data_IF_593210107902
#
_entry.id   IF_593210107902
#
_cell.length_a   1.000
_cell.length_b   1.000
_cell.length_c   1.000
_cell.angle_alpha   90.00
_cell.angle_beta   90.00
_cell.angle_gamma   90.00
#
_symmetry.space_group_name_H-M   'P 1'
#
loop_
_entity.id
_entity.type
_entity.pdbx_description
1 polymer ?
#
# COMPACT_ATOMS: atom_id res chain seq x y z
N UNK A 1 30.91 23.85 -68.97
CA UNK A 1 30.51 23.41 -67.00
C UNK A 1 30.41 25.00 -66.59
N UNK A 2 29.42 25.03 -65.90
CA UNK A 2 28.69 25.81 -65.22
C UNK A 2 28.48 24.85 -63.32
N UNK A 3 28.81 25.72 -62.77
CA UNK A 3 29.10 25.45 -61.12
C UNK A 3 27.88 26.64 -60.90
N UNK A 4 27.46 26.02 -60.35
CA UNK A 4 26.08 27.01 -59.20
C UNK A 4 26.69 26.30 -57.65
N UNK A 5 27.51 26.98 -57.02
CA UNK A 5 27.35 27.05 -56.01
C UNK A 5 26.38 27.35 -54.77
N UNK A 6 25.60 26.10 -54.17
CA UNK A 6 24.34 26.61 -53.27
C UNK A 6 24.75 26.91 -51.75
N UNK A 7 24.00 27.74 -50.86
CA UNK A 7 24.75 28.84 -49.97
C UNK A 7 25.01 27.66 -48.69
N UNK A 8 24.82 26.38 -49.04
CA UNK A 8 25.15 25.48 -48.13
C UNK A 8 26.80 24.66 -48.33
N UNK A 9 26.97 24.99 -49.50
CA UNK A 9 28.67 24.11 -49.35
C UNK A 9 28.71 22.50 -49.76
N UNK A 10 27.47 21.76 -50.32
CA UNK A 10 27.76 21.12 -51.05
C UNK A 10 27.91 20.59 -52.51
N UNK A 11 28.86 20.26 -53.32
CA UNK A 11 29.37 19.81 -54.43
C UNK A 11 28.21 18.41 -54.95
N UNK A 12 27.49 18.69 -55.58
CA UNK A 12 26.68 18.09 -56.02
C UNK A 12 27.23 18.11 -58.37
N UNK A 13 27.66 16.68 -58.30
CA UNK A 13 27.72 16.25 -59.40
C UNK A 13 27.19 15.46 -60.22
N UNK A 14 25.96 15.98 -61.36
CA UNK A 14 25.22 15.36 -62.48
C UNK A 14 25.75 14.92 -63.65
N UNK A 15 25.41 13.15 -63.38
CA UNK A 15 26.14 12.59 -64.69
C UNK A 15 25.38 12.88 -66.19
N UNK A 16 25.33 12.84 -66.97
CA UNK A 16 25.33 13.08 -68.61
C UNK A 16 24.42 11.69 -69.32
N UNK A 17 22.86 12.56 -69.56
CA UNK A 17 22.19 11.58 -70.38
C UNK A 17 22.79 10.81 -71.54
N UNK A 18 23.07 9.34 -71.61
CA UNK A 18 22.88 8.95 -72.73
C UNK A 18 21.48 8.15 -73.30
N UNK A 19 21.12 9.03 -74.13
CA UNK A 19 19.98 7.69 -75.36
C UNK A 19 19.99 6.74 -75.34
N UNK A 20 19.37 5.79 -75.25
CA UNK A 20 19.05 4.50 -76.00
C UNK A 20 18.08 3.93 -76.01
N UNK A 21 17.01 3.72 -77.10
CA UNK A 21 16.22 3.03 -77.63
C UNK A 21 15.00 2.46 -77.07
N UNK A 22 13.51 2.33 -77.56
CA UNK A 22 12.46 1.72 -77.60
C UNK A 22 12.59 0.29 -77.22
N UNK A 23 12.22 -0.61 -76.55
CA UNK A 23 11.54 -1.67 -76.88
C UNK A 23 10.61 -2.24 -75.58
N UNK A 24 9.35 -2.57 -75.82
CA UNK A 24 8.10 -3.86 -75.31
C UNK A 24 8.07 -3.64 -73.85
N UNK A 25 6.42 -2.75 -73.78
CA UNK A 25 5.64 -3.01 -72.55
C UNK A 25 5.45 -4.37 -72.44
N UNK A 26 5.73 -4.69 -71.44
CA UNK A 26 5.17 -5.68 -70.35
C UNK A 26 4.71 -4.88 -69.18
N UNK A 27 2.96 -5.30 -68.78
CA UNK A 27 2.82 -4.72 -67.75
C UNK A 27 2.51 -6.07 -66.41
N UNK A 28 3.28 -5.41 -65.68
CA UNK A 28 3.62 -6.35 -64.48
C UNK A 28 2.58 -5.59 -63.37
N UNK A 29 1.16 -6.03 -63.69
CA UNK A 29 0.48 -5.44 -62.12
C UNK A 29 0.65 -6.34 -60.96
N UNK A 30 2.07 -5.05 -60.46
CA UNK A 30 2.13 -4.85 -59.02
C UNK A 30 1.04 -5.24 -58.05
N UNK A 31 0.11 -6.38 -58.02
CA UNK A 31 -1.06 -6.73 -57.07
C UNK A 31 -0.33 -6.42 -55.73
N UNK A 32 -0.43 -5.20 -55.00
CA UNK A 32 0.05 -4.94 -53.55
C UNK A 32 -1.18 -5.22 -52.60
N UNK A 33 -0.16 -6.95 -52.41
CA UNK A 33 -1.37 -7.38 -51.32
C UNK A 33 -0.62 -6.44 -49.94
N UNK A 34 -1.25 -5.82 -49.55
CA UNK A 34 -1.43 -5.39 -48.58
C UNK A 34 -1.40 -6.78 -46.88
N UNK A 35 -0.62 -7.07 -46.86
CA UNK A 35 -0.81 -7.73 -45.10
C UNK A 35 -1.19 -6.90 -44.36
N UNK A 36 -2.37 -6.86 -43.47
CA UNK A 36 -2.72 -6.22 -42.49
C UNK A 36 -1.37 -7.26 -41.60
N UNK A 37 -0.46 -5.98 -41.04
CA UNK A 37 0.68 -6.41 -39.83
C UNK A 37 -0.47 -6.41 -38.59
N UNK A 38 -0.95 -7.51 -38.19
CA UNK A 38 -1.41 -8.14 -37.18
C UNK A 38 -0.34 -7.45 -35.97
N UNK A 39 0.00 -6.53 -35.43
CA UNK A 39 0.77 -6.48 -34.37
C UNK A 39 -0.25 -7.30 -33.38
N UNK A 40 0.71 -8.09 -32.77
CA UNK A 40 -0.03 -8.50 -31.43
C UNK A 40 0.12 -7.59 -30.30
N UNK A 41 -1.19 -6.93 -29.86
CA UNK A 41 -1.51 -6.67 -28.95
C UNK A 41 -0.91 -7.33 -27.53
N UNK A 42 0.22 -6.25 -26.69
CA UNK A 42 0.59 -7.13 -25.65
C UNK A 42 -0.64 -7.42 -24.90
N UNK A 43 -0.71 -8.85 -24.88
CA UNK A 43 -1.73 -9.33 -24.10
C UNK A 43 -1.56 -8.90 -22.31
N UNK A 44 -2.72 -8.02 -22.12
CA UNK A 44 -2.78 -7.19 -21.09
C UNK A 44 -3.09 -8.79 -19.60
N UNK A 45 -2.13 -8.83 -18.85
CA UNK A 45 -2.62 -9.85 -17.73
C UNK A 45 -3.29 -9.75 -17.46
N UNK A 46 -4.29 -10.86 -17.31
CA UNK A 46 -5.51 -11.01 -16.38
C UNK A 46 -5.77 -10.13 -15.13
N UNK A 47 -6.46 -9.62 -15.16
CA UNK A 47 -6.49 -8.15 -13.95
C UNK A 47 -7.29 -9.06 -12.92
N UNK A 48 -7.36 -8.51 -12.01
CA UNK A 48 -7.67 -9.38 -10.38
C UNK A 48 -9.14 -9.40 -10.64
N UNK A 49 -10.13 -8.72 -10.86
CA UNK A 49 -11.38 -9.08 -11.28
C UNK A 49 -11.89 -10.03 -12.31
N UNK A 50 -10.79 -10.22 -13.25
CA UNK A 50 -10.93 -11.10 -14.03
C UNK A 50 -11.06 -12.92 -13.31
N UNK A 51 -9.82 -12.92 -12.82
CA UNK A 51 -9.08 -13.72 -11.83
C UNK A 51 -10.43 -13.90 -10.77
N UNK A 52 -10.93 -13.36 -10.11
CA UNK A 52 -12.01 -13.74 -9.19
C UNK A 52 -12.98 -13.83 -9.66
N UNK A 53 -13.39 -13.35 -10.95
CA UNK A 53 -14.35 -13.82 -11.38
C UNK A 53 -14.55 -14.84 -12.39
N UNK A 54 -13.21 -15.53 -12.69
CA UNK A 54 -12.69 -16.88 -13.04
C UNK A 54 -13.44 -17.92 -11.76
N UNK A 55 -11.80 -17.70 -10.66
CA UNK A 55 -11.66 -18.47 -9.66
C UNK A 55 -12.78 -18.61 -8.56
N UNK A 56 -13.35 -17.56 -7.94
CA UNK A 56 -14.43 -17.17 -7.25
C UNK A 56 -13.40 -16.98 -5.60
N UNK A 57 -12.12 -16.88 -5.91
CA UNK A 57 -11.10 -17.01 -4.84
C UNK A 57 -10.42 -15.51 -4.77
N UNK A 58 -10.45 -14.34 -3.54
CA UNK A 58 -9.90 -13.40 -3.55
C UNK A 58 -8.57 -13.63 -2.42
N UNK A 59 -7.60 -13.65 -2.73
CA UNK A 59 -6.22 -13.85 -2.02
C UNK A 59 -5.66 -12.68 -1.48
N UNK A 60 -5.90 -12.59 0.05
CA UNK A 60 -5.25 -11.07 0.77
C UNK A 60 -4.05 -11.11 1.48
N UNK A 61 -3.24 -10.40 1.20
CA UNK A 61 -1.95 -10.49 2.15
C UNK A 61 -2.82 -9.56 3.61
N UNK A 62 -2.41 -10.02 4.82
CA UNK A 62 -2.12 -8.86 5.77
C UNK A 62 -0.71 -9.55 7.14
N UNK A 63 -0.52 -8.69 7.98
CA UNK A 63 -0.15 -9.31 9.06
C UNK A 63 -0.25 -10.23 10.00
N UNK A 64 0.52 -10.60 10.34
CA UNK A 64 0.85 -11.86 11.51
C UNK A 64 1.11 -11.31 13.47
N UNK A 65 1.17 -9.85 13.20
CA UNK A 65 1.48 -9.00 14.50
C UNK A 65 1.49 -7.69 14.43
N UNK A 66 0.66 -7.10 13.65
CA UNK A 66 0.05 -5.69 13.65
C UNK A 66 -1.41 -5.64 14.50
N UNK A 67 -1.23 -6.09 15.13
CA UNK A 67 -2.42 -5.38 15.88
C UNK A 67 -2.68 -3.64 16.76
N UNK A 68 -3.90 -3.69 16.26
CA UNK A 68 -5.50 -3.89 15.97
C UNK A 68 -5.49 -4.53 14.66
N UNK A 69 -4.48 -4.00 13.86
CA UNK A 69 -5.07 -3.95 11.97
C UNK A 69 -5.00 -5.03 12.02
N UNK A 70 -3.95 -6.21 11.93
CA UNK A 70 -3.96 -7.75 11.93
C UNK A 70 -3.00 -8.44 13.02
N UNK A 71 -3.57 -9.29 13.52
CA UNK A 71 -3.02 -10.65 14.01
C UNK A 71 -3.44 -11.97 14.19
N UNK A 72 -2.00 -12.78 14.48
CA UNK A 72 -2.66 -14.05 14.51
C UNK A 72 -2.90 -14.62 15.86
N UNK A 73 -4.43 -15.52 16.50
CA UNK A 73 -4.65 -15.88 16.92
C UNK A 73 -3.90 -17.16 17.45
N UNK A 74 -4.28 -17.79 18.83
CA UNK A 74 -3.33 -18.97 19.26
C UNK A 74 -3.04 -20.43 17.65
N UNK A 75 -4.61 -20.51 17.44
CA UNK A 75 -5.13 -21.60 16.46
C UNK A 75 -4.71 -20.80 15.08
N UNK A 76 -3.45 -19.53 14.51
CA UNK A 76 -3.30 -19.42 13.50
C UNK A 76 -4.01 -18.29 12.67
N UNK A 77 -5.32 -18.22 12.95
CA UNK A 77 -6.36 -17.76 12.13
C UNK A 77 -6.01 -16.21 12.24
N UNK A 78 -5.98 -15.42 10.83
CA UNK A 78 -5.97 -14.18 11.37
C UNK A 78 -7.29 -13.31 11.49
N UNK A 79 -7.09 -11.80 12.05
CA UNK A 79 -8.22 -11.04 12.48
C UNK A 79 -7.64 -9.72 12.75
N UNK A 80 -8.55 -9.33 12.49
CA UNK A 80 -8.51 -7.54 13.08
C UNK A 80 -8.94 -6.56 12.08
N UNK A 81 -8.57 -5.32 11.98
CA UNK A 81 -9.33 -4.10 11.62
C UNK A 81 -9.06 -4.61 10.17
N UNK A 82 -8.06 -4.64 9.73
CA UNK A 82 -7.96 -4.57 8.44
C UNK A 82 -8.54 -6.16 7.38
N UNK A 83 -8.57 -7.12 8.35
CA UNK A 83 -9.33 -8.37 8.14
C UNK A 83 -10.70 -7.84 7.90
N UNK A 84 -11.04 -7.53 8.87
CA UNK A 84 -12.92 -6.77 8.94
C UNK A 84 -12.89 -5.74 7.32
N UNK A 85 -11.96 -4.91 6.81
CA UNK A 85 -11.77 -4.36 5.51
C UNK A 85 -11.81 -4.80 4.66
N UNK A 86 -11.03 -6.30 4.77
CA UNK A 86 -10.97 -7.73 3.46
C UNK A 86 -12.35 -7.86 3.39
N UNK A 87 -12.80 -8.36 4.42
CA UNK A 87 -14.34 -9.03 4.47
C UNK A 87 -14.98 -8.10 3.77
N UNK A 88 -15.28 -6.82 4.01
CA UNK A 88 -16.46 -5.84 3.61
C UNK A 88 -15.94 -5.73 1.74
N UNK A 89 -14.52 -5.59 1.40
CA UNK A 89 -14.35 -5.63 -0.24
C UNK A 89 -14.54 -6.45 -0.63
N UNK A 90 -14.43 -7.86 -0.15
CA UNK A 90 -14.72 -9.07 -0.85
C UNK A 90 -16.82 -9.15 -0.69
N UNK A 91 -17.32 -8.85 -0.01
CA UNK A 91 -18.59 -8.80 -0.03
C UNK A 91 -18.57 -7.77 -1.36
N UNK A 92 -18.36 -7.06 -1.72
CA UNK A 92 -18.62 -6.02 -2.34
C UNK A 92 -18.57 -6.94 -3.97
N UNK A 93 -17.48 -7.11 -3.72
CA UNK A 93 -16.79 -8.51 -4.91
C UNK A 93 -18.24 -9.44 -5.94
N UNK A 94 -18.43 -9.32 -4.19
CA UNK A 94 -19.80 -10.93 -4.16
C UNK A 94 -21.17 -10.06 -4.91
N UNK A 95 -21.35 -8.82 -4.54
CA UNK A 95 -22.33 -8.06 -4.98
C UNK A 95 -22.56 -8.12 -6.34
N UNK A 96 -20.69 -7.50 -6.98
CA UNK A 96 -20.56 -7.06 -8.00
C UNK A 96 -20.99 -8.29 -9.42
N UNK A 97 -20.13 -9.58 -8.88
CA UNK A 97 -19.88 -10.66 -9.90
C UNK A 97 -21.30 -11.72 -9.53
N UNK A 98 -21.65 -11.42 -8.65
CA UNK A 98 -23.15 -12.31 -8.58
C UNK A 98 -23.28 -13.67 -8.22
N UNK A 99 -21.97 -13.92 -7.69
CA UNK A 99 -21.07 -15.19 -7.16
C UNK A 99 -20.69 -14.54 -5.54
N UNK A 100 -20.84 -16.32 -4.88
CA UNK A 100 -20.03 -16.39 -3.29
C UNK A 100 -17.90 -16.61 -3.93
N UNK A 101 -17.70 -15.88 -3.10
CA UNK A 101 -16.20 -15.28 -3.27
C UNK A 101 -15.29 -15.79 -1.66
N UNK A 102 -14.56 -16.91 -1.95
CA UNK A 102 -13.59 -17.10 -1.02
C UNK A 102 -12.44 -16.20 -0.71
N UNK A 103 -12.40 -15.56 0.58
CA UNK A 103 -11.20 -14.69 0.86
C UNK A 103 -10.13 -15.70 1.36
N UNK A 104 -8.91 -16.11 0.57
CA UNK A 104 -7.97 -16.42 1.73
C UNK A 104 -7.12 -15.64 2.17
N UNK A 105 -6.93 -15.48 3.42
CA UNK A 105 -5.71 -14.87 4.13
C UNK A 105 -4.48 -15.60 3.92
N UNK A 106 -3.55 -14.49 3.93
CA UNK A 106 -2.05 -14.86 3.67
C UNK A 106 -0.95 -13.91 4.86
N UNK A 107 -0.38 -14.28 5.40
CA UNK A 107 0.42 -13.51 6.90
C UNK A 107 2.02 -12.98 6.43
N UNK A 108 1.63 -12.14 6.37
CA UNK A 108 3.34 -11.62 5.39
C UNK A 108 3.94 -10.48 6.45
N UNK A 109 5.24 -10.37 6.40
CA UNK A 109 5.97 -9.41 7.02
C UNK A 109 5.90 -8.44 6.18
N UNK A 110 6.33 -6.93 6.49
CA UNK A 110 6.33 -5.92 5.70
C UNK A 110 7.30 -5.41 4.65
N UNK A 111 8.35 -6.48 4.60
CA UNK A 111 9.02 -6.81 3.36
C UNK A 111 8.57 -7.85 2.06
N UNK A 112 7.99 -8.49 2.54
CA UNK A 112 7.24 -9.39 1.30
C UNK A 112 5.82 -8.78 0.71
N UNK A 113 5.38 -7.51 1.13
CA UNK A 113 4.29 -7.29 0.71
C UNK A 113 4.08 -6.55 -0.70
N UNK A 114 4.63 -5.57 -0.99
CA UNK A 114 5.53 -5.72 -2.04
C UNK A 114 5.33 -6.72 -2.85
N UNK A 115 6.72 -7.19 -3.20
CA UNK A 115 6.80 -8.48 -3.71
C UNK A 115 5.98 -9.48 -4.22
N UNK A 116 5.24 -9.88 -3.26
CA UNK A 116 3.61 -10.76 -3.03
C UNK A 116 2.84 -10.14 -4.26
N UNK A 117 2.08 -8.84 -4.32
CA UNK A 117 1.14 -8.41 -4.85
C UNK A 117 2.13 -8.32 -6.46
N UNK A 118 3.37 -7.48 -6.65
CA UNK A 118 4.08 -7.40 -7.87
C UNK A 118 4.28 -9.10 -8.53
N UNK A 119 4.19 -10.16 -8.03
CA UNK A 119 4.38 -11.44 -8.54
C UNK A 119 3.35 -11.69 -8.28
N UNK A 120 2.19 -11.31 -8.32
CA UNK A 120 0.61 -11.74 -7.97
C UNK A 120 0.63 -12.94 -7.37
N UNK A 121 0.75 -13.25 -6.12
CA UNK A 121 0.79 -13.99 -5.29
C UNK A 121 -0.10 -13.67 -4.58
N UNK A 122 -0.27 -12.11 -3.97
CA UNK A 122 -1.74 -11.94 -3.76
C UNK A 122 -2.48 -10.76 -4.51
N UNK A 123 -3.66 -10.72 -4.44
CA UNK A 123 -4.26 -9.99 -5.18
C UNK A 123 -4.66 -8.35 -4.72
N UNK A 124 -4.56 -8.63 -3.38
CA UNK A 124 -4.78 -7.47 -2.17
C UNK A 124 -3.97 -7.38 -1.11
N UNK A 125 -3.46 -6.17 -0.90
CA UNK A 125 -2.84 -6.37 0.68
C UNK A 125 -3.34 -5.20 1.99
N UNK A 126 -3.92 -5.54 2.79
CA UNK A 126 -4.38 -4.39 3.80
C UNK A 126 -3.96 -4.53 5.00
N UNK A 127 -3.00 -3.88 5.61
CA UNK A 127 -2.44 -4.11 6.81
C UNK A 127 -2.33 -2.12 7.25
N UNK A 128 -1.27 -2.32 8.57
CA UNK A 128 -0.49 -1.36 8.65
C UNK A 128 0.41 -0.81 7.96
N UNK A 129 -0.04 -0.52 6.75
CA UNK A 129 0.67 -0.41 5.47
C UNK A 129 0.23 1.20 4.94
N UNK A 130 1.72 2.12 4.89
CA UNK A 130 1.48 3.86 4.61
C UNK A 130 2.21 4.10 2.90
N UNK A 131 1.02 4.86 2.29
CA UNK A 131 1.12 5.20 1.26
C UNK A 131 3.13 5.94 1.41
N UNK A 132 3.59 5.56 0.22
CA UNK A 132 4.70 6.29 -0.18
C UNK A 132 4.91 6.23 -1.19
N UNK A 133 5.28 7.50 -2.23
CA UNK A 133 5.22 7.61 -3.74
C UNK A 133 6.60 6.53 -3.93
N UNK A 134 7.33 6.11 -3.43
CA UNK A 134 8.40 4.78 -3.43
C UNK A 134 7.71 3.92 -3.91
N UNK A 135 6.82 3.57 -3.21
CA UNK A 135 5.60 2.07 -2.72
C UNK A 135 4.21 2.24 -4.44
N UNK A 136 4.63 3.53 -4.66
CA UNK A 136 3.11 3.70 -5.59
C UNK A 136 3.72 3.61 -7.21
N UNK A 137 4.92 3.56 -7.31
CA UNK A 137 5.63 3.08 -8.58
C UNK A 137 5.95 1.71 -8.57
N UNK A 138 5.24 0.87 -8.24
CA UNK A 138 5.45 -0.68 -8.20
C UNK A 138 3.98 -1.48 -8.06
N UNK A 139 2.96 -0.54 -7.00
CA UNK A 139 1.41 -1.25 -6.60
C UNK A 139 1.05 0.23 -6.49
N UNK A 140 -0.87 -0.01 -6.67
CA UNK A 140 -1.76 0.88 -6.61
C UNK A 140 -1.85 0.93 -4.91
N UNK A 141 -2.16 1.89 -4.40
CA UNK A 141 -3.14 2.44 -3.14
C UNK A 141 -4.66 2.72 -3.17
N UNK A 142 -5.20 2.16 -2.43
CA UNK A 142 -6.46 2.84 -1.94
C UNK A 142 -6.55 4.22 -1.23
N UNK A 143 -7.74 4.34 -0.62
CA UNK A 143 -8.27 5.76 -0.01
C UNK A 143 -7.46 4.84 1.36
N UNK A 144 -6.96 6.09 2.32
CA UNK A 144 -6.56 5.63 3.57
C UNK A 144 -7.42 5.46 4.20
N UNK A 145 -7.86 4.36 5.12
CA UNK A 145 -8.75 3.34 6.06
C UNK A 145 -8.65 3.59 7.27
N UNK A 146 -7.12 4.23 7.69
CA UNK A 146 -6.68 4.71 8.80
C UNK A 146 -5.39 5.35 9.42
N UNK A 147 -4.95 6.28 10.24
CA UNK A 147 -3.64 7.02 10.95
C UNK A 147 -3.08 6.66 11.58
N UNK A 148 -1.73 6.78 11.14
CA UNK A 148 -0.37 6.25 12.02
C UNK A 148 0.29 7.25 12.10
N UNK A 149 1.87 6.85 12.91
CA UNK A 149 2.64 7.73 12.90
C UNK A 149 3.98 6.99 13.48
N UNK A 150 5.24 7.52 13.16
CA UNK A 150 6.18 6.72 13.93
C UNK A 150 6.49 7.44 15.00
N UNK A 151 6.70 6.49 15.88
CA UNK A 151 7.29 6.71 17.36
C UNK A 151 8.27 5.24 17.61
N UNK A 152 8.53 5.94 19.17
CA UNK A 152 9.42 4.44 19.67
C UNK A 152 8.91 4.34 21.21
N UNK A 153 8.83 2.51 21.32
CA UNK A 153 8.66 2.18 22.57
C UNK A 153 10.15 2.45 23.28
N UNK A 154 10.04 2.74 24.25
CA UNK A 154 10.84 3.44 25.00
C UNK A 154 11.33 2.70 26.58
N UNK A 155 12.34 2.27 27.10
CA UNK A 155 12.22 2.43 28.90
C UNK A 155 11.61 3.53 29.67
N UNK A 156 10.87 3.13 30.31
CA UNK A 156 10.36 4.52 30.98
C UNK A 156 11.11 5.42 32.03
N UNK A 157 11.62 6.46 31.94
CA UNK A 157 12.40 7.74 32.53
C UNK A 157 13.97 7.77 31.26
N UNK A 158 13.42 7.24 30.03
CA UNK A 158 14.39 7.65 29.47
C UNK A 158 14.41 8.95 28.87
N UNK A 159 15.28 9.82 28.15
CA UNK A 159 15.20 11.00 27.63
C UNK A 159 15.27 10.87 25.98
N UNK A 160 14.45 10.33 25.59
CA UNK A 160 14.69 9.79 24.05
C UNK A 160 13.50 10.20 23.10
N UNK A 161 12.88 11.57 23.06
CA UNK A 161 12.05 11.64 22.44
C UNK A 161 12.17 13.04 21.61
N UNK A 162 13.75 13.28 21.60
CA UNK A 162 13.86 14.72 20.22
C UNK A 162 14.88 13.83 19.13
N UNK A 163 14.84 14.30 18.43
CA UNK A 163 16.22 14.08 17.24
C UNK A 163 17.29 13.51 17.81
N UNK A 164 17.83 14.92 18.76
CA UNK A 164 18.97 15.38 19.44
C UNK A 164 19.30 13.74 20.21
N UNK A 165 18.53 13.52 20.80
CA UNK A 165 18.85 12.27 21.61
C UNK A 165 18.83 11.37 21.26
N UNK A 166 18.64 10.97 20.04
CA UNK A 166 19.10 9.50 19.38
C UNK A 166 20.18 9.66 18.69
N UNK A 167 20.99 10.65 18.82
CA UNK A 167 22.54 10.61 18.24
C UNK A 167 23.25 9.05 18.98
N UNK A 168 23.79 8.07 18.22
CA UNK A 168 24.28 7.07 18.55
C UNK A 168 23.81 6.31 19.92
N UNK A 169 22.36 6.16 19.18
CA UNK A 169 21.73 5.58 20.09
C UNK A 169 21.20 4.07 19.36
N UNK A 170 20.90 3.15 19.68
CA UNK A 170 20.77 1.88 19.21
C UNK A 170 19.27 1.66 18.98
N UNK A 171 18.77 1.90 17.55
CA UNK A 171 17.32 2.20 17.31
C UNK A 171 16.67 0.82 16.51
N UNK A 172 15.75 0.34 16.77
CA UNK A 172 15.54 -1.12 16.39
C UNK A 172 14.41 -0.60 15.14
N UNK A 173 14.29 -1.44 14.22
CA UNK A 173 13.57 -1.22 13.09
C UNK A 173 13.21 -2.24 12.49
N UNK A 174 11.72 -2.45 11.82
CA UNK A 174 12.17 -3.49 10.86
C UNK A 174 12.21 -2.52 9.17
N UNK A 175 12.96 -3.66 8.68
CA UNK A 175 13.55 -3.47 6.96
C UNK A 175 12.20 -3.19 6.17
N UNK A 176 12.63 -2.07 5.23
CA UNK A 176 11.74 -1.53 4.28
C UNK A 176 10.35 -0.85 5.07
N UNK A 177 10.37 -0.65 5.87
CA UNK A 177 9.28 0.41 7.13
C UNK A 177 9.71 2.21 6.33
N UNK A 178 8.00 2.27 6.66
CA UNK A 178 8.43 4.19 7.03
C UNK A 178 8.87 4.64 8.17
N UNK A 179 8.90 3.45 9.38
CA UNK A 179 9.30 3.73 10.34
C UNK A 179 11.14 3.92 10.07
N UNK A 180 11.40 2.88 9.83
CA UNK A 180 12.94 2.98 9.24
C UNK A 180 13.71 4.28 8.69
N UNK A 181 12.75 4.50 7.23
CA UNK A 181 13.04 5.87 7.04
C UNK A 181 12.63 7.25 7.74
N UNK A 182 11.57 7.24 9.05
CA UNK A 182 11.87 8.30 9.78
C UNK A 182 12.85 8.56 10.63
N UNK A 183 13.50 7.48 11.15
CA UNK A 183 14.21 7.65 11.93
C UNK A 183 15.44 8.28 11.14
N UNK A 184 16.11 7.52 10.22
CA UNK A 184 16.73 7.79 9.40
C UNK A 184 17.08 9.38 8.93
N UNK A 185 15.61 9.87 8.58
CA UNK A 185 15.26 11.45 8.45
C UNK A 185 15.63 11.88 9.68
N UNK A 186 15.34 11.75 10.96
CA UNK A 186 14.78 12.30 12.32
C UNK A 186 15.84 12.41 12.54
N UNK A 187 16.73 11.46 12.85
CA UNK A 187 18.42 11.20 13.30
C UNK A 187 19.78 10.17 12.08
N UNK A 188 20.30 11.08 11.53
CA UNK A 188 21.02 10.24 10.65
C UNK A 188 22.35 9.48 11.41
N UNK A 189 22.55 9.76 12.63
CA UNK A 189 23.15 9.49 13.16
C UNK A 189 23.18 8.29 14.33
N UNK A 190 21.62 8.24 14.34
CA UNK A 190 21.48 7.05 14.66
C UNK A 190 21.84 5.66 14.36
N UNK A 191 22.02 4.70 15.36
CA UNK A 191 22.14 3.35 15.05
C UNK A 191 21.11 2.50 14.52
N UNK A 192 20.79 2.16 13.67
CA UNK A 192 19.62 1.46 13.24
C UNK A 192 20.35 -0.46 13.42
N UNK A 193 19.38 -0.85 14.12
CA UNK A 193 19.40 -2.40 14.69
C UNK A 193 18.26 -2.97 14.01
N UNK A 194 18.32 -3.82 12.56
CA UNK A 194 17.82 -4.32 11.84
C UNK A 194 16.72 -5.42 12.59
N UNK A 195 15.58 -5.95 12.28
CA UNK A 195 14.79 -7.16 13.53
C UNK A 195 13.97 -7.50 12.38
N UNK A 196 13.77 -9.14 12.97
CA UNK A 196 13.19 -9.62 12.06
C UNK A 196 11.49 -9.72 12.03
N UNK A 197 11.33 -9.25 13.46
CA UNK A 197 9.70 -8.98 13.68
C UNK A 197 9.62 -8.06 14.83
N UNK A 198 8.19 -7.64 15.36
CA UNK A 198 8.14 -6.79 16.01
C UNK A 198 7.96 -7.34 17.62
N UNK A 199 7.89 -8.54 17.80
CA UNK A 199 7.80 -9.44 18.92
C UNK A 199 9.63 -9.71 19.21
N UNK A 200 10.34 -9.70 18.16
CA UNK A 200 12.16 -9.87 19.07
C UNK A 200 12.44 -8.10 19.30
N UNK A 201 11.61 -7.13 18.42
CA UNK A 201 11.66 -5.81 18.70
C UNK A 201 11.56 -5.18 20.33
N UNK A 202 9.91 -5.84 20.72
CA UNK A 202 10.02 -5.70 22.28
C UNK A 202 11.16 -6.28 23.25
N UNK A 203 11.33 -7.48 23.25
CA UNK A 203 12.20 -8.60 23.01
C UNK A 203 13.54 -7.93 23.24
N UNK A 204 14.22 -7.36 22.28
CA UNK A 204 15.93 -7.06 22.21
C UNK A 204 15.48 -5.53 22.95
N UNK A 205 14.34 -4.67 23.28
CA UNK A 205 13.87 -3.46 24.23
C UNK A 205 14.35 -3.73 25.56
N UNK A 206 13.65 -5.24 26.31
CA UNK A 206 13.47 -5.49 27.15
C UNK A 206 15.29 -6.16 27.83
N UNK A 207 15.68 -6.99 27.09
CA UNK A 207 16.59 -6.96 26.99
C UNK A 207 17.89 -6.38 26.80
N UNK A 208 17.56 -4.89 26.53
CA UNK A 208 18.47 -3.83 26.67
C UNK A 208 19.30 -4.08 25.48
N UNK A 209 19.03 -4.58 24.56
CA UNK A 209 19.75 -4.69 23.43
C UNK A 209 19.96 -3.66 22.04
N UNK A 210 18.73 -2.56 22.32
CA UNK A 210 18.40 -1.67 21.93
C UNK A 210 17.77 -0.78 22.77
N UNK A 211 17.97 0.83 22.67
CA UNK A 211 17.58 1.58 23.55
C UNK A 211 16.46 2.50 23.09
N UNK A 212 15.56 1.76 22.15
CA UNK A 212 14.29 2.49 21.21
C UNK A 212 13.94 1.11 20.53
N UNK A 213 12.75 1.07 20.39
CA UNK A 213 12.01 0.38 18.78
C UNK A 213 11.60 1.20 18.48
N UNK A 214 11.49 1.50 16.71
CA UNK A 214 10.12 1.93 16.20
C UNK A 214 9.74 1.31 15.41
N UNK A 215 8.27 1.99 15.79
CA UNK A 215 7.01 1.45 14.97
C UNK A 215 5.85 2.39 15.21
N UNK A 216 4.71 1.81 14.12
CA UNK A 216 3.43 2.86 14.21
C UNK A 216 2.65 3.31 15.65
N UNK A 217 2.87 4.14 15.93
CA UNK A 217 2.00 4.35 17.36
C UNK A 217 0.66 3.52 17.97
N UNK A 218 0.01 3.43 17.01
CA UNK A 218 -1.18 2.72 17.36
C UNK A 218 -0.36 1.21 17.87
N UNK A 219 0.46 0.60 17.08
CA UNK A 219 0.99 -0.51 16.95
C UNK A 219 2.05 -0.79 18.41
N UNK A 220 2.29 0.26 18.65
CA UNK A 220 3.59 0.74 19.75
C UNK A 220 2.18 0.42 21.62
N UNK A 221 1.16 0.93 20.96
CA UNK A 221 -0.48 1.04 22.05
C UNK A 221 -0.51 -0.14 22.16
N UNK A 222 -1.12 -1.07 20.89
CA UNK A 222 -1.34 -2.15 21.40
C UNK A 222 -0.60 -3.03 22.09
N UNK A 223 0.47 -2.99 21.73
CA UNK A 223 1.39 -3.91 22.38
C UNK A 223 1.51 -3.34 23.86
N UNK A 224 1.58 -1.79 24.13
CA UNK A 224 1.53 -1.67 25.32
C UNK A 224 0.45 -2.27 26.19
N UNK A 225 -0.79 -1.67 25.99
CA UNK A 225 -2.38 -2.48 26.42
C UNK A 225 -2.02 -3.68 26.84
N UNK A 226 -1.17 -4.32 26.16
CA UNK A 226 -1.48 -6.19 26.54
C UNK A 226 -0.30 -6.28 27.10
N UNK A 227 1.06 -5.81 27.07
CA UNK A 227 2.24 -6.25 27.94
C UNK A 227 2.20 -6.12 29.49
N UNK A 228 2.39 -7.63 29.93
CA UNK A 228 2.39 -7.66 31.45
C UNK A 228 2.97 -6.24 32.38
N UNK A 229 4.37 -6.01 31.46
CA UNK A 229 5.39 -4.93 32.49
C UNK A 229 5.06 -3.64 31.59
N UNK A 230 3.87 -2.93 31.44
CA UNK A 230 3.71 -2.47 30.57
C UNK A 230 3.87 -0.82 31.31
N UNK A 231 4.16 -0.73 32.70
CA UNK A 231 4.56 0.01 33.46
C UNK A 231 5.98 0.42 33.48
N UNK A 232 7.10 -0.14 32.77
CA UNK A 232 8.08 -0.08 32.69
C UNK A 232 8.51 0.45 31.03
N UNK A 233 7.84 0.69 30.45
CA UNK A 233 8.23 1.61 29.06
C UNK A 233 7.16 2.77 28.79
N UNK A 234 7.01 3.47 27.96
CA UNK A 234 6.82 4.68 27.44
C UNK A 234 6.75 4.47 26.04
N UNK A 235 6.02 5.11 25.42
CA UNK A 235 5.83 6.05 24.14
C UNK A 235 6.29 7.37 24.26
N UNK A 236 7.54 7.14 22.73
CA UNK A 236 8.32 8.96 22.77
C UNK A 236 8.51 9.07 21.25
N UNK A 237 8.04 10.36 20.75
CA UNK A 237 8.20 11.56 21.61
C UNK A 237 6.54 11.61 21.51
N UNK A 238 6.23 12.54 21.99
CA UNK A 238 4.50 12.83 22.28
C UNK A 238 3.77 13.05 20.55
N UNK A 239 4.86 13.84 20.40
CA UNK A 239 4.34 14.27 18.46
C UNK A 239 5.00 13.11 17.61
N UNK A 240 4.05 12.33 16.91
CA UNK A 240 4.62 11.57 16.05
C UNK A 240 6.05 11.95 15.19
N UNK A 241 7.12 11.36 14.90
CA UNK A 241 8.14 11.72 13.65
C UNK A 241 7.84 11.92 12.42
N UNK A 242 6.68 11.33 12.27
CA UNK A 242 5.80 10.82 11.05
C UNK A 242 4.37 10.98 11.26
N UNK A 243 3.19 11.04 10.23
CA UNK A 243 1.65 11.05 10.19
C UNK A 243 1.99 10.24 8.61
N UNK A 244 0.83 9.57 8.89
CA UNK A 244 1.10 8.20 7.60
C UNK A 244 -0.37 8.03 7.50
N UNK A 245 -1.20 8.02 6.67
CA UNK A 245 -2.56 7.40 5.88
C UNK A 245 -1.96 5.83 6.13
N UNK A 246 -2.93 4.95 6.08
CA UNK A 246 -3.33 3.41 6.13
C UNK A 246 -3.91 3.20 5.24
N UNK A 247 -3.20 2.50 3.97
CA UNK A 247 -4.46 2.04 2.80
C UNK A 247 -3.96 0.52 2.26
N UNK A 248 -5.02 0.20 1.77
CA UNK A 248 -4.67 -1.28 1.01
C UNK A 248 -3.62 -0.87 -0.42
N UNK A 249 -3.24 -1.73 -0.60
CA UNK A 249 -2.17 -1.90 -2.23
C UNK A 249 -2.78 -2.71 -3.01
N UNK A 250 -2.83 -2.39 -4.18
CA UNK A 250 -3.34 -3.75 -5.17
C UNK A 250 -2.51 -3.40 -6.44
N UNK A 251 -2.17 -4.55 -7.03
CA UNK A 251 -1.48 -4.64 -8.14
C UNK A 251 -2.08 -3.34 -9.11
N UNK A 252 -0.55 -2.92 -9.79
CA UNK A 252 -1.02 -1.96 -10.94
C UNK A 252 -1.50 -2.35 -12.01
N UNK A 253 -2.42 -1.17 -12.84
CA UNK A 253 -3.40 -1.79 -13.84
C UNK A 253 -4.75 -2.47 -13.82
N UNK A 254 -4.83 -2.27 -12.27
CA UNK A 254 -6.39 -2.94 -11.77
C UNK A 254 -7.56 -1.86 -11.75
N UNK A 255 -8.02 -0.53 -12.25
CA UNK A 255 -8.77 0.59 -11.73
C UNK A 255 -9.78 -0.57 -11.46
N UNK A 256 -10.65 -0.96 -11.75
CA UNK A 256 -12.23 -1.48 -11.47
C UNK A 256 -12.04 -2.14 -10.33
N UNK A 257 -10.73 -2.66 -9.91
CA UNK A 257 -10.62 -3.12 -8.60
C UNK A 257 -10.35 -2.52 -7.38
N UNK A 258 -9.28 -1.44 -7.93
CA UNK A 258 -9.45 -0.27 -7.54
C UNK A 258 -10.37 0.35 -6.85
N UNK A 259 -11.54 0.58 -7.43
CA UNK A 259 -12.82 1.46 -7.19
C UNK A 259 -13.47 0.41 -6.49
N UNK A 260 -13.69 -0.95 -6.42
CA UNK A 260 -14.59 -1.26 -5.67
C UNK A 260 -13.71 -1.73 -4.44
N UNK A 261 -12.54 -1.93 -3.94
CA UNK A 261 -11.79 -1.54 -2.92
C UNK A 261 -12.38 -0.07 -2.23
N UNK A 262 -11.98 1.21 -3.25
CA UNK A 262 -12.36 2.30 -2.42
C UNK A 262 -14.10 2.42 -2.08
N UNK A 263 -14.86 1.94 -2.63
CA UNK A 263 -16.17 2.28 -2.63
C UNK A 263 -16.41 1.13 -1.11
N UNK A 264 -15.67 0.51 -1.36
CA UNK A 264 -15.61 -0.66 -0.06
C UNK A 264 -15.30 0.16 1.10
N UNK A 265 -14.48 0.63 1.33
CA UNK A 265 -13.84 1.58 2.43
C UNK A 265 -14.39 2.81 2.84
N UNK A 266 -14.65 3.44 1.60
CA UNK A 266 -15.33 4.75 2.27
C UNK A 266 -16.91 4.80 2.51
N UNK A 267 -17.83 3.65 1.94
CA UNK A 267 -18.97 2.90 2.25
C UNK A 267 -18.84 2.64 4.09
N UNK A 268 -17.92 1.59 4.08
CA UNK A 268 -17.53 1.84 5.67
C UNK A 268 -17.16 2.90 6.28
N UNK A 269 -16.60 4.14 6.27
CA UNK A 269 -16.09 5.05 6.54
C UNK A 269 -17.63 6.15 6.81
N UNK A 270 -18.22 5.80 6.09
CA UNK A 270 -19.42 7.22 5.61
C UNK A 270 -20.24 6.26 7.10
N UNK A 271 -20.71 5.00 6.81
CA UNK A 271 -21.58 4.38 7.82
C UNK A 271 -21.11 4.27 8.99
N UNK A 272 -19.98 4.31 9.52
CA UNK A 272 -19.40 4.63 10.74
C UNK A 272 -19.61 5.93 11.28
N UNK A 273 -19.57 6.93 10.36
CA UNK A 273 -19.76 8.31 10.70
C UNK A 273 -20.96 8.95 11.26
N UNK A 274 -21.76 7.88 10.11
CA UNK A 274 -23.74 8.27 10.22
C UNK A 274 -23.97 7.17 11.50
N UNK A 275 -23.33 6.80 12.36
CA UNK A 275 -23.41 5.74 13.63
C UNK A 275 -24.48 4.26 12.89
N UNK A 276 -24.09 4.26 11.75
CA UNK A 276 -24.67 2.33 11.64
C UNK A 276 -23.83 1.32 12.59
N UNK A 277 -24.91 1.05 13.07
CA UNK A 277 -24.53 -0.62 13.93
C UNK A 277 -23.85 -1.16 13.76
N UNK A 278 -23.91 -1.96 12.48
CA UNK A 278 -22.76 -2.50 11.87
C UNK A 278 -21.51 -2.43 12.04
N UNK A 279 -20.97 -0.81 10.95
CA UNK A 279 -19.90 -0.48 11.31
C UNK A 279 -19.05 -0.03 12.49
N UNK A 280 -19.90 0.42 13.52
CA UNK A 280 -19.60 0.62 14.60
C UNK A 280 -19.07 -0.56 15.44
N UNK A 281 -19.52 -1.01 14.99
CA UNK A 281 -19.25 -2.55 16.44
C UNK A 281 -17.85 -2.96 15.20
N UNK A 282 -17.57 -2.83 13.93
CA UNK A 282 -16.58 -3.34 13.20
C UNK A 282 -15.57 -2.31 14.21
N UNK A 283 -15.82 -1.30 13.87
CA UNK A 283 -14.38 -0.16 14.52
C UNK A 283 -14.66 -0.32 16.06
N UNK A 284 -15.66 -0.56 16.70
CA UNK A 284 -15.39 -0.78 18.23
C UNK A 284 -14.74 -2.23 18.64
N UNK A 285 -14.78 -3.04 18.04
CA UNK A 285 -13.97 -4.21 18.03
C UNK A 285 -12.33 -4.19 18.32
N UNK A 286 -12.21 -3.34 17.54
CA UNK A 286 -10.52 -2.98 16.97
C UNK A 286 -9.99 -1.73 18.17
N UNK A 287 -11.04 -0.70 18.02
CA UNK A 287 -10.62 0.40 18.97
C UNK A 287 -11.45 1.05 19.57
N UNK A 288 -12.78 0.32 20.01
CA UNK A 288 -13.78 0.57 21.34
C UNK A 288 -13.12 0.41 22.53
N UNK A 289 -13.36 0.74 23.93
CA UNK A 289 -13.13 0.07 25.17
C UNK A 289 -12.77 -0.98 25.34
N UNK A 290 -13.48 -2.28 24.94
CA UNK A 290 -13.48 -3.05 25.04
C UNK A 290 -12.67 -4.07 23.35
N UNK A 291 -11.96 -3.10 23.06
CA UNK A 291 -11.01 -3.70 21.92
C UNK A 291 -9.76 -3.97 21.84
N UNK A 292 -9.49 -4.19 20.88
CA UNK A 292 -8.16 -5.34 20.39
C UNK A 292 -7.33 -3.89 21.35
N UNK A 293 -7.37 -3.02 20.73
CA UNK A 293 -6.40 -1.50 21.55
C UNK A 293 -7.51 -0.41 21.70
N UNK A 294 -7.85 0.01 22.47
CA UNK A 294 -8.42 1.35 23.25
C UNK A 294 -7.67 2.48 22.41
N UNK A 295 -8.27 3.55 22.11
CA UNK A 295 -8.07 4.88 21.20
C UNK A 295 -8.88 5.80 22.60
N UNK A 296 -8.37 6.77 22.86
CA UNK A 296 -8.15 7.16 23.72
C UNK A 296 -9.36 8.40 23.35
N UNK A 297 -10.10 9.38 23.68
CA UNK A 297 -11.14 10.27 23.09
C UNK A 297 -10.36 10.84 21.99
N UNK A 298 -9.21 11.88 21.97
CA UNK A 298 -8.56 12.49 21.21
C UNK A 298 -7.92 11.78 19.90
N UNK A 299 -7.41 10.61 19.90
CA UNK A 299 -7.07 9.51 19.07
C UNK A 299 -8.29 9.03 18.28
N UNK A 300 -9.25 8.90 19.23
CA UNK A 300 -10.81 8.04 18.13
C UNK A 300 -11.66 9.78 17.40
N UNK A 301 -10.98 10.80 17.56
CA UNK A 301 -11.90 12.16 16.97
C UNK A 301 -10.88 12.27 15.96
N UNK A 302 -9.14 12.13 15.38
CA UNK A 302 -8.59 12.72 14.41
C UNK A 302 -8.90 11.28 14.09
N UNK A 303 -9.23 10.23 14.37
CA UNK A 303 -9.08 8.95 13.26
C UNK A 303 -10.56 9.04 12.37
N UNK A 304 -12.00 9.50 13.05
CA UNK A 304 -12.76 9.99 12.93
C UNK A 304 -12.71 11.00 11.61
N UNK A 305 -12.18 12.17 12.25
CA UNK A 305 -11.97 13.67 11.31
C UNK A 305 -11.62 12.80 10.21
N UNK A 306 -10.18 12.26 10.08
CA UNK A 306 -9.76 11.79 8.85
C UNK A 306 -10.53 10.94 8.32
N UNK A 307 -11.25 9.83 8.75
CA UNK A 307 -12.08 9.04 7.73
C UNK A 307 -13.58 10.39 6.83
N UNK A 308 -13.56 11.34 7.27
CA UNK A 308 -14.60 12.34 7.44
C UNK A 308 -13.98 13.46 6.32
N UNK A 309 -13.28 13.49 5.91
CA UNK A 309 -11.80 14.31 4.85
C UNK A 309 -12.19 13.07 3.63
N UNK A 310 -11.53 11.86 4.08
CA UNK A 310 -11.47 11.07 2.86
C UNK A 310 -13.16 10.89 2.05
N UNK A 311 -14.05 10.53 3.02
CA UNK A 311 -15.49 10.70 2.22
C UNK A 311 -15.73 12.38 1.47
N UNK A 312 -15.60 12.99 2.24
CA UNK A 312 -16.13 14.90 1.49
C UNK A 312 -15.12 14.83 0.65
N UNK A 313 -13.79 14.36 0.41
CA UNK A 313 -12.77 14.23 -1.29
C UNK A 313 -13.13 13.64 -1.88
N UNK A 314 -13.73 11.96 -1.70
CA UNK A 314 -14.27 11.45 -2.75
C UNK A 314 -16.05 11.81 -2.83
N UNK A 315 -16.23 12.58 -2.64
CA UNK A 315 -18.20 12.68 -2.69
C UNK A 315 -18.71 11.52 -2.02
N UNK A 316 -20.04 11.88 -1.26
CA UNK A 316 -20.89 10.87 -0.56
C UNK A 316 -21.34 9.88 -0.82
N UNK A 317 -21.06 8.41 -0.40
CA UNK A 317 -22.13 7.33 -1.49
C UNK A 317 -23.55 8.01 -0.76
N UNK A 318 -24.16 8.20 -2.37
CA UNK A 318 -25.93 7.98 -1.69
C UNK A 318 -26.75 7.08 -0.97
N UNK A 319 -27.96 7.59 0.06
CA UNK A 319 -28.23 7.32 1.13
C UNK A 319 -28.63 5.39 0.96
N UNK A 320 -29.18 5.41 -0.63
CA UNK A 320 -29.88 4.26 -1.21
C UNK A 320 -28.83 3.22 -1.13
N UNK A 321 -27.23 3.81 -0.92
CA UNK A 321 -26.38 2.00 -1.91
C UNK A 321 -25.56 1.94 -0.31
N UNK A 322 -25.95 2.78 0.66
CA UNK A 322 -25.09 2.82 2.09
C UNK A 322 -26.26 1.32 2.84
#
# INVERSE_FOLDING_TARGET
MKVLVNPRGYLTCLPALKKVSMYKTIAIACLSLMFPTFMPGVAAGETVMQKVARTGILTAGTSKDALPFASSDNQGKLTGYSVDMLTLIKERLEKELGKKIQLKLVGLTPAERIPQIVNRQVDIVCDATSFTWQRDKKVDFSVSYGITGTQLLVKKGTNLGSPESLINKRIGVLAQTTNEQAIKRAQPKATLVYLKDRAEGFTALQQGKIDAFASDSILLEGWLQKAKNSDSFAIAPDRPLSREGIACMVPEDNSKFLDSVNYSLVKFMQGLVNGNQRYVAIFDRSFGSQGAVFLNRDLRDLFVETMQLVIEFREEIPKGDL
#
